data_IF_083509822345
#
_entry.id   IF_083509822345
#
_cell.length_a   1.000
_cell.length_b   1.000
_cell.length_c   1.000
_cell.angle_alpha   90.00
_cell.angle_beta   90.00
_cell.angle_gamma   90.00
#
_symmetry.space_group_name_H-M   'P 1'
#
loop_
_entity.id
_entity.type
_entity.pdbx_description
1 polymer ?
#
# COMPACT_ATOMS: atom_id res chain seq x y z
N UNK A 1 -32.78 12.88 19.31
CA UNK A 1 -32.78 13.50 18.04
C UNK A 1 -31.02 12.67 17.61
N UNK A 2 -30.95 12.33 15.79
CA UNK A 2 -30.04 11.77 15.09
C UNK A 2 -29.26 12.95 15.39
N UNK A 3 -27.66 12.83 15.75
CA UNK A 3 -26.84 14.45 15.14
C UNK A 3 -26.86 14.35 13.68
N UNK A 4 -26.78 15.67 13.25
CA UNK A 4 -26.59 16.26 11.52
C UNK A 4 -25.08 15.48 11.25
N UNK A 5 -25.49 15.03 10.25
CA UNK A 5 -23.74 14.00 9.77
C UNK A 5 -23.01 15.17 8.96
N UNK A 6 -21.98 15.36 9.58
CA UNK A 6 -20.81 15.80 9.01
C UNK A 6 -19.96 15.16 8.18
N UNK A 7 -19.88 15.65 6.84
CA UNK A 7 -18.84 14.64 5.66
C UNK A 7 -17.63 15.24 6.28
N UNK A 8 -16.74 13.65 5.68
CA UNK A 8 -15.23 13.98 5.98
C UNK A 8 -14.42 15.16 5.12
N UNK A 9 -13.87 16.07 5.46
CA UNK A 9 -13.03 17.07 4.61
C UNK A 9 -11.77 16.76 4.88
N UNK A 10 -10.91 16.42 3.96
CA UNK A 10 -9.17 16.91 3.61
C UNK A 10 -9.13 17.71 2.49
N UNK A 11 -8.08 18.32 3.43
CA UNK A 11 -7.22 20.01 2.44
C UNK A 11 -6.43 19.11 1.08
N UNK A 12 -7.04 20.15 0.26
CA UNK A 12 -6.72 19.90 -1.25
C UNK A 12 -5.46 19.37 -1.14
N UNK A 13 -4.41 19.56 -0.31
CA UNK A 13 -3.47 19.47 -0.50
C UNK A 13 -2.66 17.78 -0.16
N UNK A 14 -3.35 17.11 1.24
CA UNK A 14 -3.23 15.97 1.12
C UNK A 14 -3.77 15.12 0.32
N UNK A 15 -5.37 15.78 -0.37
CA UNK A 15 -5.72 14.64 -1.18
C UNK A 15 -4.80 14.93 -2.54
N UNK A 16 -4.02 15.67 -2.98
CA UNK A 16 -3.31 16.00 -4.31
C UNK A 16 -1.89 15.06 -3.57
N UNK A 17 -1.53 14.68 -2.81
CA UNK A 17 0.04 14.21 -2.16
C UNK A 17 -0.41 12.69 -1.89
N UNK A 18 -2.10 12.15 -1.91
CA UNK A 18 -2.31 10.94 -1.68
C UNK A 18 -2.55 10.13 -3.03
N UNK A 19 -3.26 11.35 -4.28
CA UNK A 19 -3.32 10.81 -5.43
C UNK A 19 -1.73 10.69 -5.94
N UNK A 20 -1.37 11.41 -6.10
CA UNK A 20 0.20 11.66 -6.69
C UNK A 20 0.78 10.36 -5.93
N UNK A 21 0.99 10.20 -4.62
CA UNK A 21 1.79 9.05 -3.90
C UNK A 21 1.11 7.42 -4.27
N UNK A 22 -0.06 7.55 -4.59
CA UNK A 22 -0.76 6.31 -5.26
C UNK A 22 -0.69 5.77 -6.54
N UNK A 23 0.14 7.03 -7.36
CA UNK A 23 -0.06 6.88 -8.67
C UNK A 23 1.52 6.49 -9.03
N UNK A 24 2.19 6.96 -8.41
CA UNK A 24 3.85 6.94 -7.99
C UNK A 24 4.23 5.48 -7.57
N UNK A 25 3.25 5.02 -6.23
CA UNK A 25 3.69 3.74 -6.04
C UNK A 25 3.20 2.68 -6.72
N UNK A 26 1.82 2.89 -7.36
CA UNK A 26 1.14 1.83 -8.09
C UNK A 26 2.01 2.00 -9.65
N UNK A 27 3.02 3.17 -10.35
CA UNK A 27 3.46 2.82 -11.67
C UNK A 27 5.18 2.02 -11.06
N UNK A 28 5.72 2.39 -10.09
CA UNK A 28 6.42 2.10 -9.75
C UNK A 28 6.40 0.48 -9.35
N UNK A 29 5.27 -0.31 -8.67
CA UNK A 29 5.05 -1.44 -8.41
C UNK A 29 4.65 -2.21 -9.89
N UNK A 30 4.37 -1.66 -10.42
CA UNK A 30 3.88 -2.29 -11.43
C UNK A 30 4.75 -2.59 -12.87
N UNK A 31 5.49 -1.39 -12.40
CA UNK A 31 7.07 -1.51 -13.21
C UNK A 31 7.87 -2.54 -13.09
N UNK A 32 8.31 -2.80 -11.60
CA UNK A 32 9.44 -3.75 -10.73
C UNK A 32 8.32 -5.26 -11.12
N UNK A 33 6.92 -5.21 -11.05
CA UNK A 33 6.45 -6.66 -11.48
C UNK A 33 6.57 -6.68 -12.99
N UNK A 34 6.53 -6.17 -14.13
CA UNK A 34 6.83 -6.00 -15.52
C UNK A 34 8.20 -7.20 -15.11
N UNK A 35 9.52 -6.31 -14.66
CA UNK A 35 10.73 -6.57 -14.73
C UNK A 35 11.14 -8.12 -13.99
N UNK A 36 10.46 -8.90 -12.88
CA UNK A 36 10.31 -9.71 -12.28
C UNK A 36 11.34 -9.20 -10.89
N UNK A 37 11.47 -7.67 -11.08
CA UNK A 37 12.58 -7.09 -10.24
C UNK A 37 11.99 -6.35 -9.20
N UNK A 38 11.58 -6.50 -8.29
CA UNK A 38 11.25 -5.38 -7.05
C UNK A 38 12.18 -4.96 -6.13
N UNK A 39 12.98 -3.81 -6.66
CA UNK A 39 13.71 -2.86 -5.46
C UNK A 39 13.33 -2.40 -4.90
N UNK A 40 13.36 -2.76 -2.79
CA UNK A 40 13.22 -1.92 -2.36
C UNK A 40 14.59 -1.71 -1.75
N UNK A 41 14.52 -0.10 -1.19
CA UNK A 41 15.74 0.65 -0.58
C UNK A 41 15.46 0.38 1.31
N UNK A 42 15.06 -1.02 1.57
CA UNK A 42 15.07 -1.07 3.14
C UNK A 42 16.23 -2.15 3.45
N UNK A 43 16.85 -2.03 4.35
CA UNK A 43 18.19 -2.68 4.63
C UNK A 43 17.87 -3.29 6.13
N UNK A 44 17.79 -4.29 6.13
CA UNK A 44 17.41 -5.49 7.42
C UNK A 44 18.27 -5.92 8.29
N UNK A 45 19.82 -5.57 7.06
CA UNK A 45 21.34 -5.83 7.96
C UNK A 45 21.81 -4.72 8.27
N UNK A 46 22.32 -3.85 9.46
CA UNK A 46 22.95 -3.05 9.69
C UNK A 46 24.32 -3.75 9.89
N UNK A 47 25.07 -2.97 8.37
CA UNK A 47 26.74 -3.27 7.79
C UNK A 47 26.59 -4.28 6.87
N UNK A 48 25.86 -4.81 6.03
CA UNK A 48 26.07 -5.10 4.75
C UNK A 48 26.45 -4.22 3.75
N UNK A 49 27.30 -4.44 2.97
CA UNK A 49 27.34 -3.62 1.27
C UNK A 49 26.63 -3.99 0.10
N UNK A 50 25.47 -4.82 1.00
CA UNK A 50 24.69 -5.19 -0.11
C UNK A 50 23.52 -4.05 -0.04
N UNK A 51 23.16 -2.98 -0.63
CA UNK A 51 22.39 -1.98 -0.69
C UNK A 51 21.01 -2.23 -1.62
N UNK A 52 20.20 -2.53 -0.25
CA UNK A 52 18.69 -2.84 -0.61
C UNK A 52 18.15 -3.89 -0.70
N UNK A 53 16.44 -4.52 -0.30
CA UNK A 53 16.54 -5.77 -1.02
C UNK A 53 15.66 -6.06 -2.15
N UNK A 54 16.37 -7.01 -2.80
CA UNK A 54 16.09 -7.64 -4.11
C UNK A 54 14.61 -8.83 -4.12
N UNK A 55 13.46 -8.55 -4.05
CA UNK A 55 12.78 -9.35 -4.00
C UNK A 55 12.77 -10.03 -6.20
N UNK A 56 12.60 -10.98 -5.85
CA UNK A 56 12.14 -12.15 -7.58
C UNK A 56 10.94 -13.26 -7.11
N UNK A 57 10.53 -13.58 -8.54
CA UNK A 57 9.44 -14.68 -8.36
C UNK A 57 8.18 -14.33 -8.06
N UNK A 58 7.88 -15.23 -6.44
CA UNK A 58 7.27 -14.91 -6.01
C UNK A 58 7.11 -14.23 -4.84
N UNK A 59 7.70 -13.93 -4.34
CA UNK A 59 8.33 -12.89 -3.05
C UNK A 59 7.68 -11.22 -3.95
N UNK A 60 8.17 -11.47 -5.24
CA UNK A 60 7.94 -10.16 -5.82
C UNK A 60 6.50 -9.97 -6.07
N UNK A 61 5.90 -11.24 -6.75
CA UNK A 61 4.18 -10.87 -6.75
C UNK A 61 4.28 -11.04 -5.38
N UNK A 62 4.02 -11.20 -4.13
CA UNK A 62 3.52 -10.79 -2.80
C UNK A 62 3.52 -9.79 -2.72
N UNK A 63 4.59 -8.69 -2.69
CA UNK A 63 4.80 -7.72 -2.86
C UNK A 63 4.21 -6.58 -3.56
N UNK A 64 3.96 -6.96 -4.86
CA UNK A 64 3.41 -6.35 -5.58
C UNK A 64 1.43 -6.07 -4.86
N UNK A 65 0.99 -7.06 -4.85
CA UNK A 65 -0.36 -7.38 -4.12
C UNK A 65 0.14 -6.66 -2.41
N UNK A 66 0.89 -6.53 -1.81
CA UNK A 66 1.04 -5.39 -1.00
C UNK A 66 0.55 -3.76 -1.54
N UNK A 67 1.49 -3.57 -1.80
CA UNK A 67 1.53 -2.24 -3.00
C UNK A 67 -0.08 -1.55 -3.45
N UNK A 68 -0.73 -2.99 -4.18
CA UNK A 68 -2.10 -2.73 -4.93
C UNK A 68 -2.92 -2.28 -3.03
N UNK A 69 -2.66 -3.37 -2.19
CA UNK A 69 -3.25 -3.03 -0.87
C UNK A 69 -2.90 -1.30 -0.79
N UNK A 70 -2.44 -1.47 -1.23
CA UNK A 70 -1.37 0.11 -0.04
C UNK A 70 -2.44 1.61 -1.15
N UNK A 71 -2.04 1.38 -2.32
CA UNK A 71 -3.10 2.11 -3.63
C UNK A 71 -4.54 2.10 -2.81
N UNK A 72 -5.27 0.99 -3.25
CA UNK A 72 -6.55 0.90 -2.38
C UNK A 72 -6.46 1.77 -1.38
N UNK A 73 -6.05 1.52 0.08
CA UNK A 73 -6.21 2.56 1.02
C UNK A 73 -6.18 3.92 1.00
N UNK A 74 -5.33 4.70 0.00
CA UNK A 74 -5.51 5.84 -0.59
C UNK A 74 -6.72 6.63 -1.51
N UNK A 75 -6.99 5.19 -1.98
CA UNK A 75 -8.00 5.92 -3.10
C UNK A 75 -9.41 5.79 -2.01
N UNK A 76 -9.05 5.14 -1.38
CA UNK A 76 -10.67 4.67 -0.39
C UNK A 76 -10.16 6.20 0.47
N UNK A 77 -9.45 6.24 0.87
CA UNK A 77 -9.68 7.97 1.57
C UNK A 77 -10.11 8.95 0.89
N UNK A 78 -9.43 9.25 -0.52
CA UNK A 78 -10.01 10.13 -1.43
C UNK A 78 -11.33 10.02 -1.58
N UNK A 79 -11.86 9.10 -2.28
CA UNK A 79 -13.30 8.45 -2.23
C UNK A 79 -13.96 9.14 -1.10
N UNK A 80 -13.74 8.31 0.06
CA UNK A 80 -14.50 9.06 1.07
C UNK A 80 -15.17 10.17 1.56
N UNK A 81 -14.11 11.29 1.09
CA UNK A 81 -14.04 13.18 1.28
C UNK A 81 -15.28 13.24 0.27
N UNK A 82 -15.21 12.27 -1.19
CA UNK A 82 -16.70 12.92 -2.14
C UNK A 82 -17.76 11.97 -2.19
N UNK A 83 -17.73 11.10 -0.76
CA UNK A 83 -18.98 10.84 -0.24
C UNK A 83 -19.59 11.29 0.49
N UNK A 84 -20.61 12.04 0.41
CA UNK A 84 -21.73 12.81 1.30
C UNK A 84 -22.57 12.03 2.22
N UNK A 85 -22.66 10.76 1.98
CA UNK A 85 -23.60 9.54 2.53
C UNK A 85 -22.27 9.59 4.42
N UNK A 86 -23.50 9.01 5.03
CA UNK A 86 -22.99 8.51 6.48
C UNK A 86 -22.49 7.34 6.29
N UNK A 87 -20.92 6.65 5.49
CA UNK A 87 -20.15 5.53 5.34
C UNK A 87 -19.69 6.06 5.59
N UNK A 88 -18.80 6.65 6.06
CA UNK A 88 -17.49 6.47 6.66
C UNK A 88 -16.96 5.36 7.64
N UNK A 89 -18.04 4.40 7.82
CA UNK A 89 -17.47 3.36 8.81
C UNK A 89 -17.26 2.02 7.87
N UNK A 90 -18.22 2.22 6.76
CA UNK A 90 -17.76 1.40 5.44
C UNK A 90 -16.32 1.36 5.02
N UNK A 91 -15.87 3.01 4.93
CA UNK A 91 -14.35 3.26 4.58
C UNK A 91 -13.33 2.84 5.35
N UNK A 92 -13.61 3.03 6.57
CA UNK A 92 -12.37 2.66 7.65
C UNK A 92 -12.67 1.14 7.87
N UNK A 93 -13.54 0.44 7.73
CA UNK A 93 -13.06 -1.07 7.70
C UNK A 93 -12.54 -1.76 6.42
N UNK A 94 -12.85 -0.94 5.46
CA UNK A 94 -12.20 -1.30 3.92
C UNK A 94 -11.00 -1.13 4.12
N UNK A 95 -10.16 0.08 4.78
CA UNK A 95 -8.75 0.47 4.92
C UNK A 95 -8.27 -0.16 5.58
N UNK A 96 -8.77 -0.72 6.45
CA UNK A 96 -8.43 -1.78 7.76
C UNK A 96 -8.46 -3.30 7.27
N UNK A 97 -9.19 -3.47 6.69
CA UNK A 97 -8.97 -4.78 6.10
C UNK A 97 -7.74 -5.03 5.15
N UNK A 98 -7.72 -3.58 4.04
CA UNK A 98 -6.94 -4.08 3.12
C UNK A 98 -5.14 -3.57 3.59
N UNK A 99 -5.29 -2.81 5.00
CA UNK A 99 -4.07 -2.98 5.73
C UNK A 99 -3.70 -4.15 6.38
N UNK A 100 -4.45 -4.64 6.68
CA UNK A 100 -4.23 -6.09 7.38
C UNK A 100 -3.57 -7.22 6.21
N UNK A 101 -4.36 -7.28 5.03
CA UNK A 101 -4.12 -8.07 3.66
C UNK A 101 -2.70 -7.40 3.05
N UNK A 102 -2.33 -6.50 3.03
CA UNK A 102 -1.26 -5.42 2.41
C UNK A 102 0.12 -6.16 3.52
N UNK A 103 -0.36 -5.63 5.33
CA UNK A 103 0.81 -6.56 5.68
C UNK A 103 1.71 -7.99 5.44
N UNK A 104 -0.01 -9.02 5.71
CA UNK A 104 -0.11 -9.91 5.24
C UNK A 104 0.59 -10.30 4.28
N UNK A 105 0.35 -9.85 3.05
CA UNK A 105 1.04 -9.77 2.04
C UNK A 105 2.88 -9.73 1.65
N UNK A 106 2.93 -8.45 2.41
CA UNK A 106 4.17 -7.80 2.96
C UNK A 106 5.56 -8.74 3.71
N UNK A 107 4.63 -9.48 4.83
CA UNK A 107 5.41 -10.47 5.39
C UNK A 107 5.28 -11.78 4.55
N UNK A 108 4.66 -12.11 3.91
CA UNK A 108 4.85 -13.44 3.17
C UNK A 108 5.65 -13.21 2.01
N UNK A 109 6.00 -12.09 1.20
CA UNK A 109 7.03 -11.62 0.50
C UNK A 109 8.37 -11.61 1.47
N UNK A 110 8.63 -11.34 1.95
CA UNK A 110 9.57 -11.18 3.02
C UNK A 110 10.09 -12.99 3.23
N UNK A 111 8.93 -13.36 4.02
CA UNK A 111 9.10 -14.96 4.38
C UNK A 111 9.55 -15.48 3.07
N UNK A 112 9.02 -15.45 1.60
CA UNK A 112 9.38 -15.98 0.64
C UNK A 112 10.32 -16.02 0.01
N UNK A 113 11.17 -14.83 0.65
CA UNK A 113 12.66 -14.26 0.19
C UNK A 113 13.62 -14.53 0.97
N UNK A 114 13.06 -14.50 2.49
CA UNK A 114 14.04 -15.43 3.53
C UNK A 114 14.50 -16.78 2.87
N UNK A 115 13.12 -17.76 2.77
CA UNK A 115 13.43 -19.32 2.35
C UNK A 115 14.26 -19.34 1.02
N UNK A 116 13.99 -18.23 0.21
CA UNK A 116 14.89 -18.41 -0.86
C UNK A 116 16.23 -18.20 -1.65
N UNK A 117 17.18 -17.65 -0.07
CA UNK A 117 18.25 -17.25 0.09
C UNK A 117 18.75 -18.16 1.21
N UNK A 118 18.07 -18.23 1.78
CA UNK A 118 18.78 -19.34 2.82
C UNK A 118 19.52 -20.51 2.50
#
# INVERSE_FOLDING_TARGET
MKKKHVPNRIDRRDRIILIATATLLFTYGTYCWIYEHFYLPIDFRRGSNMKGLHLYGSAAWFMYGAVICACLIMASIVLDHYDERPNERHYKRFATIMMYAGFSLFTLSVFAWLTANA
#
